data_IF_063667682135
#
_entry.id   IF_063667682135
#
_cell.length_a   1.000
_cell.length_b   1.000
_cell.length_c   1.000
_cell.angle_alpha   90.00
_cell.angle_beta   90.00
_cell.angle_gamma   90.00
#
_symmetry.space_group_name_H-M   'P 1'
#
loop_
_entity.id
_entity.type
_entity.pdbx_description
1 polymer ?
#
# COMPACT_ATOMS: atom_id res chain seq x y z
N UNK A 1 -9.52 -7.06 18.36
CA UNK A 1 -10.01 -7.08 17.13
C UNK A 1 -10.92 -8.28 16.76
N UNK A 2 -12.10 -8.38 16.09
CA UNK A 2 -12.39 -9.65 15.44
C UNK A 2 -12.80 -9.20 14.19
N UNK A 3 -11.78 -10.12 13.16
CA UNK A 3 -11.95 -9.22 12.08
C UNK A 3 -12.55 -10.66 10.36
N UNK A 4 -13.69 -10.01 9.86
CA UNK A 4 -13.75 -11.49 8.54
C UNK A 4 -12.65 -11.63 7.88
N UNK A 5 -12.33 -13.07 7.97
CA UNK A 5 -11.37 -13.51 7.32
C UNK A 5 -11.91 -14.08 6.06
N UNK A 6 -13.12 -15.08 5.61
CA UNK A 6 -13.57 -15.46 4.32
C UNK A 6 -15.16 -15.59 5.11
N UNK A 7 -15.77 -15.15 3.87
CA UNK A 7 -17.18 -15.45 3.49
C UNK A 7 -17.07 -16.97 2.59
N UNK A 8 -18.57 -17.87 3.17
CA UNK A 8 -18.65 -19.41 2.46
C UNK A 8 -20.01 -19.08 2.04
N UNK A 9 -20.54 -20.15 1.20
CA UNK A 9 -21.69 -20.46 1.43
C UNK A 9 -22.78 -20.76 2.62
N UNK A 10 -21.80 -21.74 3.44
CA UNK A 10 -22.44 -22.38 4.65
C UNK A 10 -22.29 -20.93 6.04
N UNK A 11 -21.46 -20.24 5.46
CA UNK A 11 -21.45 -18.78 6.85
C UNK A 11 -20.17 -18.18 6.93
N UNK A 12 -19.92 -17.16 7.53
CA UNK A 12 -18.63 -16.41 7.48
C UNK A 12 -17.96 -17.06 8.52
N UNK A 13 -16.22 -16.77 8.50
CA UNK A 13 -15.37 -17.56 9.32
C UNK A 13 -14.82 -15.22 10.23
N UNK A 14 -14.30 -15.57 11.04
CA UNK A 14 -13.48 -14.33 11.82
C UNK A 14 -12.64 -15.12 12.57
N UNK A 15 -11.65 -14.22 12.74
CA UNK A 15 -10.43 -14.21 13.46
C UNK A 15 -10.32 -13.23 14.66
N UNK A 16 -10.35 -13.54 15.91
CA UNK A 16 -10.28 -13.35 16.86
C UNK A 16 -8.95 -12.95 17.67
N UNK A 17 -8.46 -11.55 17.38
CA UNK A 17 -7.16 -11.20 17.73
C UNK A 17 -6.54 -11.68 19.11
N UNK A 18 -7.75 -11.31 19.82
CA UNK A 18 -7.11 -11.02 22.06
C UNK A 18 -7.63 -12.59 22.09
N UNK A 19 -8.25 -13.34 21.85
CA UNK A 19 -8.54 -15.04 22.07
C UNK A 19 -7.57 -15.77 21.07
N UNK A 20 -7.33 -15.57 20.45
CA UNK A 20 -5.92 -16.40 18.95
C UNK A 20 -7.11 -17.88 18.58
N UNK A 21 -8.33 -17.27 17.86
CA UNK A 21 -9.14 -18.38 17.60
C UNK A 21 -9.69 -17.95 16.60
N UNK A 22 -10.41 -19.02 15.44
CA UNK A 22 -11.37 -18.60 14.72
C UNK A 22 -12.59 -18.57 15.79
N UNK A 23 -13.90 -18.04 15.10
CA UNK A 23 -15.15 -18.06 15.03
C UNK A 23 -15.74 -18.28 14.19
N UNK A 24 -17.22 -18.71 13.85
CA UNK A 24 -17.99 -19.43 12.60
C UNK A 24 -19.13 -19.00 13.15
N UNK A 25 -20.14 -17.96 11.98
CA UNK A 25 -20.87 -18.03 11.66
C UNK A 25 -21.54 -18.35 10.93
N UNK A 26 -23.10 -19.01 11.23
CA UNK A 26 -23.72 -19.75 9.92
C UNK A 26 -24.10 -18.38 9.01
N UNK A 27 -24.49 -19.28 8.24
CA UNK A 27 -25.45 -18.12 6.75
C UNK A 27 -26.86 -17.71 7.56
N UNK A 28 -27.39 -16.46 7.33
CA UNK A 28 -28.37 -16.37 8.19
C UNK A 28 -28.58 -15.99 9.32
N UNK A 29 -27.23 -15.91 10.47
CA UNK A 29 -27.21 -15.84 11.54
C UNK A 29 -26.49 -14.43 11.49
N UNK A 30 -26.58 -13.53 12.25
CA UNK A 30 -25.79 -12.08 13.09
C UNK A 30 -24.85 -12.90 14.22
N UNK A 31 -23.34 -11.89 13.61
CA UNK A 31 -22.66 -12.24 15.00
C UNK A 31 -22.42 -11.56 16.04
N UNK A 32 -23.21 -11.92 17.48
CA UNK A 32 -23.26 -11.95 18.60
C UNK A 32 -22.01 -11.37 19.26
N UNK A 33 -20.65 -10.46 18.46
CA UNK A 33 -19.99 -9.77 18.82
C UNK A 33 -19.85 -8.45 17.73
N UNK A 34 -18.90 -7.71 18.17
CA UNK A 34 -18.74 -6.77 17.23
C UNK A 34 -17.56 -6.94 16.18
N UNK A 35 -17.50 -6.63 15.15
CA UNK A 35 -16.70 -6.99 13.73
C UNK A 35 -16.33 -5.71 13.57
N UNK A 36 -14.95 -5.64 13.71
CA UNK A 36 -14.18 -4.81 13.20
C UNK A 36 -14.27 -4.78 11.58
N UNK A 37 -14.92 -3.83 10.79
CA UNK A 37 -14.56 -3.20 9.41
C UNK A 37 -13.56 -2.70 9.16
N UNK A 38 -12.88 -2.58 8.65
CA UNK A 38 -11.67 -2.10 8.06
C UNK A 38 -10.58 -1.59 8.80
N UNK A 39 -10.04 -2.65 9.65
CA UNK A 39 -8.90 -2.14 10.69
C UNK A 39 -8.02 -1.26 9.60
N UNK A 40 -6.88 -0.59 10.57
CA UNK A 40 -5.98 0.00 10.56
C UNK A 40 -5.33 -0.78 9.57
N UNK A 41 -5.01 -1.72 10.06
CA UNK A 41 -3.80 -3.07 9.30
C UNK A 41 -4.27 -3.05 7.67
N UNK A 42 -5.20 -3.05 6.97
CA UNK A 42 -5.99 -3.52 5.80
C UNK A 42 -6.09 -1.74 5.11
N UNK A 43 -6.02 -0.56 6.04
CA UNK A 43 -5.71 0.39 5.15
C UNK A 43 -4.57 0.56 4.60
N UNK A 44 -4.37 0.51 3.22
CA UNK A 44 -2.76 0.71 2.52
C UNK A 44 -2.79 2.01 2.57
N UNK A 45 -1.61 2.90 2.86
CA UNK A 45 -1.25 4.44 3.60
C UNK A 45 -1.65 4.74 1.72
N UNK A 46 -2.09 5.85 1.46
CA UNK A 46 -2.77 6.49 0.48
C UNK A 46 -1.57 6.90 -0.17
N UNK A 47 -0.22 7.16 0.47
CA UNK A 47 0.72 7.73 -0.30
C UNK A 47 1.76 6.61 -0.69
N UNK A 48 1.63 5.67 -0.24
CA UNK A 48 2.36 4.24 -0.93
C UNK A 48 1.66 3.55 -1.58
N UNK A 49 0.38 3.47 -1.66
CA UNK A 49 -0.55 2.82 -2.55
C UNK A 49 -0.24 3.26 -3.81
N UNK A 50 0.75 3.27 -4.28
CA UNK A 50 1.73 3.69 -5.82
C UNK A 50 2.38 2.47 -6.39
N UNK A 51 1.78 1.58 -6.40
CA UNK A 51 2.49 0.07 -7.11
C UNK A 51 3.47 -0.67 -7.23
N UNK A 52 4.62 -0.23 -5.80
CA UNK A 52 5.55 -0.75 -5.54
C UNK A 52 5.69 -1.57 -4.42
N UNK A 53 6.26 -2.83 -4.42
CA UNK A 53 6.27 -3.53 -3.26
C UNK A 53 7.09 -2.83 -2.08
N UNK A 54 6.60 -3.43 -1.15
CA UNK A 54 7.02 -2.77 0.38
C UNK A 54 8.16 -3.54 1.40
N UNK A 55 9.26 -2.86 1.35
CA UNK A 55 10.23 -3.39 1.97
C UNK A 55 10.95 -2.43 3.05
N UNK A 56 9.66 -2.62 4.33
CA UNK A 56 10.11 -2.20 5.28
C UNK A 56 10.01 -2.76 6.82
N UNK A 57 10.77 -3.03 7.43
CA UNK A 57 10.73 -3.30 9.02
C UNK A 57 10.50 -1.90 9.57
N UNK A 58 9.46 -2.30 10.91
CA UNK A 58 9.01 -1.22 11.76
C UNK A 58 9.31 0.11 11.98
N UNK A 59 10.83 -0.24 11.61
CA UNK A 59 11.95 1.00 12.11
C UNK A 59 12.38 1.98 11.47
N UNK A 60 12.02 1.73 10.03
CA UNK A 60 12.28 2.55 9.06
C UNK A 60 11.65 2.29 7.89
N UNK A 61 10.89 3.39 7.04
CA UNK A 61 9.92 3.31 6.20
C UNK A 61 10.80 3.59 4.86
N UNK A 62 11.14 2.12 4.28
CA UNK A 62 12.31 2.42 2.99
C UNK A 62 11.19 1.21 1.85
N UNK A 63 11.30 2.56 0.79
CA UNK A 63 10.40 1.79 -0.32
C UNK A 63 11.51 1.44 -1.15
N UNK A 64 12.10 0.25 -1.48
CA UNK A 64 12.95 -0.48 -2.10
C UNK A 64 13.25 -0.14 -3.32
N UNK A 65 14.81 -0.19 -3.81
CA UNK A 65 15.31 0.25 -5.37
C UNK A 65 14.08 0.03 -6.24
N UNK A 66 13.74 -0.89 -6.38
CA UNK A 66 12.65 -1.39 -7.26
C UNK A 66 11.29 -0.72 -7.61
N UNK A 67 11.08 -0.22 -6.31
CA UNK A 67 9.60 0.53 -5.95
C UNK A 67 9.22 1.81 -6.22
N UNK A 68 10.44 2.32 -6.56
CA UNK A 68 10.62 3.96 -6.33
C UNK A 68 10.88 4.01 -8.07
N UNK A 69 11.75 3.44 -8.46
CA UNK A 69 11.86 3.31 -9.88
C UNK A 69 10.56 2.48 -10.84
N UNK A 70 9.84 2.13 -10.16
CA UNK A 70 8.29 1.49 -11.20
C UNK A 70 7.26 2.61 -10.82
N UNK A 71 7.57 3.67 -9.96
CA UNK A 71 6.75 4.71 -9.61
C UNK A 71 7.30 5.39 -10.97
N UNK A 72 8.31 6.30 -10.35
CA UNK A 72 8.85 7.53 -11.70
C UNK A 72 9.12 6.89 -13.09
N UNK A 73 9.08 5.64 -13.49
CA UNK A 73 8.38 5.11 -14.90
C UNK A 73 6.95 4.83 -15.39
N UNK A 74 6.24 5.17 -14.43
CA UNK A 74 4.82 5.81 -14.65
C UNK A 74 4.64 7.03 -14.91
N UNK A 75 5.45 7.91 -14.42
CA UNK A 75 4.92 9.42 -14.36
C UNK A 75 5.27 9.39 -16.23
N UNK A 76 4.87 10.55 -16.65
CA UNK A 76 5.51 11.51 -17.49
C UNK A 76 6.39 12.29 -17.63
N UNK A 77 7.06 12.80 -18.47
CA UNK A 77 8.79 13.80 -18.31
C UNK A 77 7.67 15.25 -17.24
N UNK A 78 6.61 15.49 -17.43
CA UNK A 78 6.04 17.05 -17.01
C UNK A 78 6.10 16.53 -15.87
N UNK A 79 5.61 15.25 -15.21
CA UNK A 79 5.11 14.72 -14.19
C UNK A 79 6.73 14.42 -12.86
N UNK A 80 7.75 13.91 -13.78
CA UNK A 80 8.98 14.10 -13.50
C UNK A 80 9.91 15.07 -12.95
N UNK A 81 9.32 16.30 -13.86
CA UNK A 81 9.89 17.87 -13.44
C UNK A 81 9.27 18.06 -12.63
N UNK A 82 8.55 18.13 -12.57
CA UNK A 82 7.08 18.93 -11.48
C UNK A 82 7.85 18.19 -9.97
N UNK A 83 7.62 16.87 -9.72
CA UNK A 83 8.47 15.64 -8.92
C UNK A 83 9.89 16.28 -8.07
N UNK A 84 10.75 16.56 -9.52
CA UNK A 84 11.98 17.46 -9.22
C UNK A 84 12.10 18.33 -8.59
N UNK A 85 10.94 19.44 -8.88
CA UNK A 85 10.80 20.82 -8.58
C UNK A 85 10.05 20.58 -6.70
N UNK A 86 9.25 19.59 -6.60
CA UNK A 86 8.82 19.43 -5.18
C UNK A 86 10.23 19.13 -4.61
N UNK A 87 10.81 18.35 -5.04
CA UNK A 87 12.68 17.86 -4.15
C UNK A 87 13.14 18.82 -4.08
N UNK A 88 13.35 19.91 -4.78
CA UNK A 88 14.35 21.07 -5.02
C UNK A 88 15.36 20.54 -5.97
N UNK A 89 15.47 19.86 -6.64
CA UNK A 89 16.19 19.21 -7.46
C UNK A 89 15.70 19.94 -8.79
N UNK A 90 16.88 20.61 -9.39
CA UNK A 90 16.73 21.05 -11.23
C UNK A 90 17.39 20.27 -11.84
N UNK A 91 16.38 19.63 -12.95
CA UNK A 91 16.99 18.92 -13.72
C UNK A 91 17.36 19.73 -15.09
N UNK A 92 18.12 19.90 -15.73
CA UNK A 92 19.11 20.48 -16.96
C UNK A 92 18.08 20.11 -17.91
N UNK A 93 17.93 21.61 -18.40
CA UNK A 93 17.24 21.33 -19.88
C UNK A 93 17.22 20.68 -20.83
N UNK A 94 18.91 20.21 -20.47
CA UNK A 94 19.57 19.26 -21.67
C UNK A 94 19.01 17.54 -22.02
N UNK A 95 18.49 17.35 -20.32
CA UNK A 95 17.79 16.06 -19.80
C UNK A 95 17.00 15.99 -20.80
N UNK A 96 16.39 15.43 -21.69
CA UNK A 96 15.53 14.86 -22.35
C UNK A 96 15.19 13.51 -22.25
N UNK A 97 15.51 12.36 -21.99
CA UNK A 97 15.33 11.64 -22.04
C UNK A 97 14.89 10.99 -20.71
N UNK A 98 13.36 10.42 -20.28
CA UNK A 98 13.00 9.88 -19.72
C UNK A 98 13.59 9.19 -18.53
N UNK A 99 14.43 8.25 -18.98
CA UNK A 99 15.49 7.50 -18.14
C UNK A 99 16.30 8.28 -17.72
N UNK A 100 17.46 8.82 -18.15
CA UNK A 100 17.87 9.57 -17.17
C UNK A 100 17.62 10.71 -16.25
N UNK A 101 16.26 11.28 -16.30
CA UNK A 101 15.71 12.19 -15.31
C UNK A 101 15.15 11.13 -14.47
N UNK A 102 14.57 9.68 -14.46
CA UNK A 102 14.59 8.73 -13.33
C UNK A 102 15.78 8.53 -12.59
N UNK A 103 16.80 8.39 -13.44
CA UNK A 103 17.79 7.99 -13.06
C UNK A 103 18.78 9.21 -11.71
N UNK A 104 18.00 10.47 -11.99
CA UNK A 104 18.40 11.27 -11.38
C UNK A 104 17.38 11.71 -9.96
N UNK A 105 16.46 11.04 -9.70
CA UNK A 105 15.54 10.96 -8.94
C UNK A 105 15.24 9.83 -8.18
N UNK A 106 16.05 8.89 -8.14
CA UNK A 106 16.05 7.41 -8.00
C UNK A 106 17.05 7.78 -6.81
#
# INVERSE_FOLDING_TARGET
>A
MITEIRKTISGTEYWDTKEKRSLFVPNGEEPGFEVTVNPESMIADKELATGGYFTGNNEGKVIGESGTELILSNKTIKELREYADELGIEIPSDIKKKEDIIELLS
#
